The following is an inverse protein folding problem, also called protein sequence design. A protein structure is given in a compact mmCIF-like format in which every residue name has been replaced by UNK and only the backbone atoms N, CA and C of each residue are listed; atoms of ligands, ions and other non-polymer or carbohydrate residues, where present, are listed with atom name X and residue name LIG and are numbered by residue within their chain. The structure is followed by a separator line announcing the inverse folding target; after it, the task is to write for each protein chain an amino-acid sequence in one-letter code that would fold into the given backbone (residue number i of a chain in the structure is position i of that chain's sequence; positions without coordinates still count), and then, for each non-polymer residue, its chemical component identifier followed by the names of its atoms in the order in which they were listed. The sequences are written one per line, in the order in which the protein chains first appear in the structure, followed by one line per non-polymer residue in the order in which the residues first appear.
data_IF_789476452113
#
_entry.id   IF_789476452113
#
_cell.length_a   1.000
_cell.length_b   1.000
_cell.length_c   1.000
_cell.angle_alpha   90.00
_cell.angle_beta   90.00
_cell.angle_gamma   90.00
#
_symmetry.space_group_name_H-M   'P 1'
#
loop_
_entity.id
_entity.type
_entity.pdbx_description
1 polymer ?
#
# COMPACT_ATOMS: atom_id res chain seq x y z
N UNK A 1 13.52 -27.71 -72.00
CA UNK A 1 13.02 -27.02 -71.03
C UNK A 1 14.04 -25.28 -71.06
N UNK A 2 13.69 -24.25 -71.41
CA UNK A 2 13.44 -22.94 -71.80
C UNK A 2 14.49 -22.33 -70.26
N UNK A 3 15.99 -21.86 -70.50
CA UNK A 3 16.18 -21.25 -69.18
C UNK A 3 15.46 -20.17 -68.15
N UNK A 4 14.70 -19.82 -68.87
CA UNK A 4 13.56 -18.38 -68.77
C UNK A 4 12.39 -19.03 -67.84
N UNK A 5 12.37 -20.37 -67.90
CA UNK A 5 11.09 -21.17 -66.99
C UNK A 5 11.96 -21.70 -65.70
N UNK A 6 13.27 -21.61 -65.79
CA UNK A 6 14.10 -22.47 -64.50
C UNK A 6 13.85 -20.87 -63.60
N UNK A 7 14.52 -20.39 -63.99
CA UNK A 7 14.35 -18.58 -63.18
C UNK A 7 13.61 -18.28 -62.19
N UNK A 8 12.05 -18.43 -63.03
CA UNK A 8 11.35 -18.58 -62.10
C UNK A 8 10.68 -19.11 -61.39
N UNK A 9 10.69 -20.29 -61.78
CA UNK A 9 10.74 -21.52 -60.34
C UNK A 9 11.37 -21.35 -59.09
N UNK A 10 12.54 -21.37 -59.56
CA UNK A 10 13.81 -21.10 -58.46
C UNK A 10 13.08 -19.80 -57.47
N UNK A 11 13.10 -18.44 -58.25
CA UNK A 11 12.47 -17.33 -57.45
C UNK A 11 11.39 -17.54 -56.79
N UNK A 12 10.30 -18.50 -56.90
CA UNK A 12 9.09 -18.87 -56.46
C UNK A 12 9.54 -19.94 -55.00
N UNK A 13 10.60 -20.64 -55.18
CA UNK A 13 11.00 -21.61 -54.40
C UNK A 13 11.91 -20.77 -52.92
N UNK A 14 12.68 -19.83 -53.47
CA UNK A 14 13.35 -18.84 -52.85
C UNK A 14 12.63 -17.68 -52.24
N UNK A 15 11.69 -17.26 -52.45
CA UNK A 15 10.62 -17.01 -51.90
C UNK A 15 9.63 -17.37 -50.78
N UNK A 16 9.24 -18.69 -50.58
CA UNK A 16 8.34 -19.40 -50.31
C UNK A 16 9.13 -19.92 -48.92
N UNK A 17 10.77 -20.23 -48.98
CA UNK A 17 11.66 -20.82 -48.43
C UNK A 17 12.03 -19.52 -47.37
N UNK A 18 11.87 -18.29 -47.90
CA UNK A 18 12.40 -17.15 -47.06
C UNK A 18 11.04 -16.73 -46.38
N UNK A 19 9.96 -16.58 -46.56
CA UNK A 19 8.99 -16.59 -46.14
C UNK A 19 8.19 -18.07 -44.83
N UNK A 20 9.11 -18.81 -44.78
CA UNK A 20 8.75 -19.92 -43.57
C UNK A 20 9.69 -19.72 -43.05
N UNK A 21 11.09 -19.21 -43.19
CA UNK A 21 12.40 -19.28 -42.28
C UNK A 21 11.50 -17.81 -41.62
N UNK A 22 10.99 -16.87 -41.82
CA UNK A 22 10.52 -15.99 -41.35
C UNK A 22 9.18 -15.65 -40.63
N UNK A 23 8.89 -17.14 -41.10
CA UNK A 23 7.13 -17.13 -39.96
C UNK A 23 7.59 -18.33 -39.42
N UNK A 24 9.21 -18.78 -39.29
CA UNK A 24 9.87 -19.58 -38.11
C UNK A 24 10.87 -18.83 -37.02
N UNK A 25 9.82 -17.23 -36.97
CA UNK A 25 10.39 -16.88 -35.53
C UNK A 25 10.44 -17.92 -34.72
N UNK A 26 11.87 -18.38 -33.99
CA UNK A 26 11.66 -19.27 -33.08
C UNK A 26 10.94 -18.43 -31.79
N UNK A 27 9.76 -18.58 -31.39
CA UNK A 27 9.12 -18.48 -30.15
C UNK A 27 10.45 -18.60 -29.20
N UNK A 28 11.33 -18.19 -28.41
CA UNK A 28 12.09 -18.10 -27.18
C UNK A 28 11.22 -18.67 -26.22
N UNK A 29 11.43 -19.81 -26.15
CA UNK A 29 10.45 -20.26 -25.25
C UNK A 29 10.87 -19.69 -23.79
N UNK A 30 10.15 -18.73 -23.19
CA UNK A 30 10.41 -18.34 -21.42
C UNK A 30 11.36 -19.75 -21.18
N UNK A 31 12.31 -19.27 -20.44
CA UNK A 31 13.09 -20.27 -19.93
C UNK A 31 13.27 -20.07 -18.21
N UNK A 32 13.17 -20.82 -17.41
CA UNK A 32 13.84 -20.59 -16.39
C UNK A 32 15.66 -20.23 -16.56
N UNK A 33 15.61 -19.37 -15.93
CA UNK A 33 17.08 -19.09 -15.60
C UNK A 33 17.78 -19.17 -14.07
N UNK A 34 18.34 -19.94 -13.70
CA UNK A 34 18.96 -19.70 -12.43
C UNK A 34 20.32 -19.20 -11.93
N UNK A 35 19.96 -18.33 -11.18
CA UNK A 35 21.12 -17.48 -10.30
C UNK A 35 22.18 -18.61 -9.72
N UNK A 36 23.40 -18.43 -9.97
CA UNK A 36 24.33 -19.22 -9.13
C UNK A 36 24.96 -18.54 -8.46
N UNK A 37 25.58 -17.21 -8.95
CA UNK A 37 26.60 -16.64 -8.51
C UNK A 37 27.89 -16.70 -8.26
N UNK A 38 28.44 -17.65 -9.66
CA UNK A 38 29.78 -17.90 -9.69
C UNK A 38 30.65 -16.89 -10.33
N UNK A 39 30.57 -15.48 -10.16
CA UNK A 39 30.95 -14.98 -10.76
C UNK A 39 32.14 -13.74 -9.47
N UNK A 40 32.18 -14.06 -8.94
CA UNK A 40 32.95 -13.94 -7.57
C UNK A 40 32.79 -12.96 -7.70
N UNK A 41 33.87 -11.31 -8.13
CA UNK A 41 33.92 -10.02 -7.56
C UNK A 41 32.12 -9.13 -8.23
N UNK A 42 32.00 -9.85 -9.12
CA UNK A 42 30.81 -9.22 -10.05
C UNK A 42 29.59 -9.54 -9.87
N UNK A 43 28.47 -9.28 -9.19
CA UNK A 43 27.25 -9.82 -8.54
C UNK A 43 26.54 -8.99 -9.22
N UNK A 44 26.34 -8.70 -10.94
CA UNK A 44 25.42 -8.29 -11.60
C UNK A 44 24.81 -8.92 -12.48
N UNK A 45 23.68 -9.11 -12.82
CA UNK A 45 22.15 -9.86 -13.45
C UNK A 45 23.24 -9.49 -14.87
N UNK A 46 23.59 -8.48 -15.65
CA UNK A 46 24.33 -8.65 -16.84
C UNK A 46 25.75 -9.63 -17.02
N UNK A 47 26.01 -10.24 -15.79
CA UNK A 47 27.08 -10.69 -16.28
C UNK A 47 26.76 -12.47 -16.21
N UNK A 48 27.05 -12.97 -17.14
CA UNK A 48 26.63 -14.53 -17.87
C UNK A 48 27.48 -15.62 -16.68
N UNK A 49 28.43 -15.25 -15.81
CA UNK A 49 29.00 -16.26 -15.42
C UNK A 49 28.24 -16.23 -13.46
N UNK A 50 27.25 -15.76 -13.29
CA UNK A 50 26.38 -15.64 -12.04
C UNK A 50 25.26 -16.13 -12.66
N UNK A 51 24.68 -16.51 -13.84
CA UNK A 51 23.83 -18.12 -13.87
C UNK A 51 24.23 -18.89 -14.48
N UNK A 52 23.29 -19.91 -14.04
CA UNK A 52 23.57 -21.27 -14.69
C UNK A 52 23.78 -21.77 -16.18
N UNK A 53 25.02 -22.93 -16.44
CA UNK A 53 25.12 -22.24 -17.77
C UNK A 53 25.64 -21.57 -18.42
N UNK A 54 26.09 -20.50 -17.60
CA UNK A 54 27.11 -19.45 -18.29
C UNK A 54 25.67 -18.33 -19.34
N UNK A 55 24.75 -18.62 -19.18
CA UNK A 55 23.39 -18.09 -19.90
C UNK A 55 23.03 -16.97 -19.06
N UNK A 56 22.81 -15.51 -19.76
CA UNK A 56 22.02 -14.44 -19.69
C UNK A 56 20.73 -14.68 -19.64
N UNK A 57 20.10 -14.17 -18.60
CA UNK A 57 18.37 -14.33 -19.01
C UNK A 57 18.22 -13.08 -20.23
N UNK A 58 16.76 -13.33 -20.61
CA UNK A 58 16.40 -12.78 -21.74
C UNK A 58 14.80 -12.46 -21.32
N UNK A 59 14.44 -11.58 -22.38
CA UNK A 59 12.76 -11.50 -22.66
C UNK A 59 11.66 -12.24 -22.16
N UNK A 60 11.26 -12.28 -21.43
CA UNK A 60 10.00 -13.40 -21.17
C UNK A 60 10.54 -14.73 -20.00
N UNK A 61 11.64 -14.54 -20.07
CA UNK A 61 12.48 -15.46 -18.95
C UNK A 61 11.74 -15.73 -17.18
N UNK A 62 11.70 -16.82 -17.05
CA UNK A 62 11.48 -17.01 -14.90
C UNK A 62 13.07 -16.63 -14.85
N UNK A 63 12.84 -15.90 -13.56
CA UNK A 63 14.34 -15.75 -13.11
C UNK A 63 14.32 -16.74 -11.76
N UNK A 64 14.85 -17.44 -11.29
CA UNK A 64 15.22 -17.90 -10.03
C UNK A 64 16.40 -17.34 -9.55
N UNK A 65 16.61 -17.40 -8.28
CA UNK A 65 17.50 -17.11 -7.15
C UNK A 65 17.52 -17.85 -5.91
N UNK A 66 18.18 -19.07 -5.83
CA UNK A 66 18.56 -19.97 -4.88
C UNK A 66 19.10 -19.61 -3.84
N UNK A 67 19.25 -19.20 -2.81
CA UNK A 67 19.38 -19.09 -1.13
C UNK A 67 19.50 -20.34 -0.39
N UNK A 68 20.95 -20.78 -0.01
CA UNK A 68 21.08 -22.05 0.41
C UNK A 68 22.08 -21.32 2.32
N UNK A 69 22.08 -20.82 2.08
CA UNK A 69 22.91 -19.92 3.43
C UNK A 69 21.95 -18.83 4.23
N UNK A 70 22.44 -19.03 5.15
CA UNK A 70 21.86 -18.11 6.38
C UNK A 70 22.00 -16.29 6.00
N UNK A 71 23.30 -16.63 5.63
CA UNK A 71 24.62 -15.24 5.43
C UNK A 71 23.56 -14.50 4.41
N UNK A 72 22.63 -14.92 3.61
CA UNK A 72 21.62 -13.99 2.68
C UNK A 72 23.13 -13.81 1.45
N UNK A 73 22.02 -13.75 0.63
CA UNK A 73 22.50 -14.24 -1.10
C UNK A 73 22.26 -12.50 -1.68
N UNK A 74 23.72 -12.29 -2.35
CA UNK A 74 23.15 -11.12 -2.69
C UNK A 74 23.30 -10.72 -4.67
N UNK A 75 23.01 -10.04 -4.80
CA UNK A 75 22.84 -9.99 -6.78
C UNK A 75 22.73 -8.27 -7.04
N UNK A 76 22.75 -7.95 -8.36
CA UNK A 76 22.80 -6.64 -8.46
C UNK A 76 22.20 -6.57 -9.68
N UNK A 77 20.89 -6.47 -9.53
CA UNK A 77 19.36 -5.81 -10.99
C UNK A 77 20.32 -4.73 -11.79
N UNK A 78 20.60 -5.07 -12.95
CA UNK A 78 21.96 -3.92 -13.18
C UNK A 78 21.33 -4.00 -15.16
N UNK A 79 20.18 -5.14 -15.38
CA UNK A 79 19.79 -5.24 -17.07
C UNK A 79 18.70 -4.76 -16.70
N UNK A 80 18.21 -3.86 -18.08
CA UNK A 80 16.84 -3.74 -18.05
C UNK A 80 16.16 -4.84 -18.96
N UNK A 81 15.23 -5.74 -18.47
CA UNK A 81 14.85 -7.14 -18.60
C UNK A 81 13.00 -6.84 -18.63
N UNK A 82 12.24 -7.78 -19.20
CA UNK A 82 11.06 -7.95 -19.05
C UNK A 82 11.07 -9.28 -18.92
N UNK A 83 10.54 -9.90 -17.33
CA UNK A 83 10.45 -11.15 -16.98
C UNK A 83 9.05 -11.85 -16.51
N UNK A 84 9.52 -13.55 -16.87
CA UNK A 84 7.58 -13.70 -16.68
C UNK A 84 7.24 -13.71 -15.18
N UNK A 85 8.71 -14.14 -14.27
CA UNK A 85 8.55 -14.69 -12.70
C UNK A 85 9.58 -14.15 -12.10
N UNK A 86 9.93 -13.56 -11.02
CA UNK A 86 10.97 -13.62 -10.33
C UNK A 86 10.74 -14.88 -8.91
N UNK A 87 11.32 -15.44 -8.66
CA UNK A 87 11.43 -16.21 -7.56
C UNK A 87 12.89 -16.60 -6.63
N UNK A 88 12.88 -16.52 -5.35
CA UNK A 88 13.66 -16.73 -4.33
C UNK A 88 13.12 -17.91 -3.35
N UNK A 89 14.36 -18.83 -3.77
CA UNK A 89 14.31 -20.08 -3.00
C UNK A 89 14.86 -20.69 -2.14
N UNK A 90 15.05 -21.16 -0.87
CA UNK A 90 15.51 -21.50 -0.07
C UNK A 90 15.37 -20.91 1.34
N UNK A 91 16.18 -21.07 2.28
CA UNK A 91 15.59 -20.87 3.87
C UNK A 91 16.81 -19.38 3.72
N UNK A 92 17.22 -18.81 3.09
CA UNK A 92 18.21 -17.60 3.14
C UNK A 92 17.61 -16.56 2.83
N UNK A 93 17.53 -15.10 3.18
CA UNK A 93 17.23 -14.37 2.27
C UNK A 93 18.13 -13.50 1.04
N UNK A 94 17.49 -13.18 0.51
CA UNK A 94 18.17 -12.81 -1.02
C UNK A 94 17.67 -11.28 -0.76
N UNK A 95 19.31 -10.21 -1.49
CA UNK A 95 19.18 -9.04 -1.21
C UNK A 95 19.39 -8.50 -2.62
N UNK A 96 18.79 -8.91 -3.85
CA UNK A 96 19.20 -8.05 -4.92
C UNK A 96 19.24 -6.12 -5.12
N UNK A 97 20.06 -5.50 -5.08
CA UNK A 97 20.54 -4.22 -4.80
C UNK A 97 20.38 -3.82 -5.72
N UNK A 98 20.56 -2.14 -6.14
CA UNK A 98 20.25 -1.50 -7.20
C UNK A 98 21.71 -1.05 -7.76
N UNK A 99 22.16 -0.65 -9.14
CA UNK A 99 22.85 0.00 -9.19
C UNK A 99 22.92 1.33 -9.53
N UNK A 100 24.26 2.56 -9.06
CA UNK A 100 24.05 3.66 -9.86
C UNK A 100 22.93 3.79 -11.08
N UNK A 101 22.65 3.38 -11.46
CA UNK A 101 22.01 3.76 -13.27
C UNK A 101 20.74 2.46 -12.88
N UNK A 102 19.44 2.94 -12.10
CA UNK A 102 18.95 1.82 -11.84
C UNK A 102 18.03 0.99 -13.40
N UNK A 103 18.57 -0.11 -13.07
CA UNK A 103 17.53 -1.37 -14.09
C UNK A 103 16.12 -0.91 -13.80
N UNK A 104 15.53 -1.39 -15.01
CA UNK A 104 14.39 -1.01 -15.44
C UNK A 104 13.86 -2.66 -15.16
N UNK A 105 12.82 -3.30 -14.34
CA UNK A 105 12.05 -4.78 -14.49
C UNK A 105 11.33 -4.71 -14.81
N UNK A 106 10.97 -5.50 -16.29
CA UNK A 106 8.97 -5.51 -16.58
C UNK A 106 8.83 -6.81 -15.96
N UNK A 107 7.59 -6.51 -15.13
CA UNK A 107 6.84 -8.19 -14.27
C UNK A 107 6.13 -8.55 -14.57
N UNK A 108 5.72 -10.18 -15.56
CA UNK A 108 4.59 -10.10 -16.34
C UNK A 108 4.42 -11.35 -15.08
N UNK A 109 4.43 -11.97 -14.26
CA UNK A 109 4.06 -12.77 -13.20
C UNK A 109 4.22 -12.25 -11.75
N UNK A 110 4.53 -13.29 -10.78
CA UNK A 110 4.15 -13.16 -9.49
C UNK A 110 6.02 -13.12 -9.26
N UNK A 111 6.13 -12.24 -8.04
CA UNK A 111 7.21 -11.91 -6.98
C UNK A 111 7.47 -12.65 -6.42
N UNK A 112 8.32 -13.88 -5.65
CA UNK A 112 7.96 -14.54 -4.32
C UNK A 112 9.19 -15.18 -3.89
N UNK A 113 9.23 -14.91 -2.18
CA UNK A 113 10.20 -16.09 -1.60
C UNK A 113 9.96 -16.62 -0.85
N UNK A 114 10.78 -17.75 -0.40
CA UNK A 114 10.24 -18.74 0.49
C UNK A 114 10.70 -18.29 1.81
N UNK A 115 12.06 -17.91 1.99
CA UNK A 115 12.22 -16.72 3.01
C UNK A 115 11.66 -15.63 3.60
N UNK A 116 11.61 -15.37 4.39
CA UNK A 116 10.50 -14.09 4.74
C UNK A 116 12.06 -13.06 4.44
N UNK A 117 11.61 -11.76 4.43
CA UNK A 117 12.64 -10.99 4.30
C UNK A 117 13.82 -10.64 3.28
N UNK A 118 13.63 -11.39 1.96
CA UNK A 118 14.14 -11.35 1.05
C UNK A 118 13.30 -9.81 0.02
N UNK A 119 14.57 -9.11 -0.65
CA UNK A 119 14.68 -8.32 -0.88
C UNK A 119 14.83 -7.56 -2.22
N UNK A 120 14.18 -7.12 -3.47
CA UNK A 120 14.33 -6.44 -4.33
C UNK A 120 14.42 -5.22 -4.81
N UNK A 121 15.73 -4.37 -4.87
CA UNK A 121 16.45 -2.84 -4.80
C UNK A 121 16.30 -3.00 -6.71
N UNK A 122 15.15 -1.95 -7.70
CA UNK A 122 14.74 -1.76 -8.64
C UNK A 122 14.02 -1.01 -8.87
N UNK A 123 13.98 -0.42 -10.67
CA UNK A 123 12.41 -0.13 -11.04
C UNK A 123 11.83 -1.31 -11.73
N UNK A 124 10.48 -1.05 -11.19
CA UNK A 124 9.27 -1.90 -11.54
C UNK A 124 8.64 -1.81 -12.63
N UNK A 125 8.51 -2.33 -13.39
CA UNK A 125 6.89 -1.87 -14.56
C UNK A 125 6.09 -3.25 -14.25
N UNK A 126 4.79 -3.21 -13.62
CA UNK A 126 3.85 -4.24 -13.61
C UNK A 126 2.50 -4.15 -15.04
N UNK A 127 3.61 -5.66 -15.70
CA UNK A 127 2.85 -5.94 -17.22
C UNK A 127 1.63 -7.03 -16.92
N UNK A 128 1.43 -7.15 -15.85
CA UNK A 128 -0.28 -8.22 -15.47
C UNK A 128 -0.51 -8.35 -14.43
N UNK A 129 -1.23 -8.39 -13.74
CA UNK A 129 -1.81 -8.63 -12.32
C UNK A 129 -1.02 -9.81 -11.75
N UNK A 130 -0.29 -9.54 -10.68
CA UNK A 130 0.99 -10.29 -9.97
C UNK A 130 0.32 -10.28 -8.64
N UNK A 131 0.82 -11.35 -7.88
CA UNK A 131 0.88 -11.46 -6.88
C UNK A 131 2.69 -11.62 -6.35
N UNK A 132 2.80 -10.47 -4.84
CA UNK A 132 4.35 -10.12 -4.10
C UNK A 132 3.98 -10.85 -2.73
N UNK A 133 4.50 -12.49 -2.74
CA UNK A 133 4.87 -13.10 -1.63
C UNK A 133 6.19 -13.00 -1.21
N UNK A 134 6.10 -12.49 0.50
CA UNK A 134 7.06 -12.57 1.72
C UNK A 134 8.37 -11.79 0.94
N UNK A 135 8.17 -10.75 -0.01
CA UNK A 135 9.53 -9.70 -0.78
C UNK A 135 9.27 -8.36 -0.40
N UNK A 136 10.10 -7.37 -0.15
CA UNK A 136 9.94 -6.36 -0.18
C UNK A 136 10.69 -6.08 -1.44
N UNK A 137 9.73 -4.83 -2.05
CA UNK A 137 10.57 -4.39 -2.74
C UNK A 137 10.78 -2.75 -2.71
N UNK A 138 12.09 -2.66 -3.40
CA UNK A 138 12.76 -1.10 -2.94
C UNK A 138 12.56 -0.01 -4.05
N UNK A 139 12.36 0.64 -4.62
CA UNK A 139 12.26 0.74 -6.40
C UNK A 139 11.35 2.52 -6.49
N UNK A 140 12.59 2.57 -7.42
CA UNK A 140 12.19 4.12 -7.56
C UNK A 140 12.24 4.39 -9.21
N UNK A 141 11.05 3.98 -9.79
CA UNK A 141 10.19 4.07 -9.62
C UNK A 141 9.69 2.27 -9.45
N UNK A 142 8.07 1.82 -8.84
CA UNK A 142 7.01 0.77 -9.26
C UNK A 142 5.97 1.81 -9.67
N UNK A 143 5.84 0.89 -10.78
CA UNK A 143 4.87 1.30 -12.07
C UNK A 143 3.71 0.31 -11.85
N UNK A 144 2.47 0.52 -11.13
CA UNK A 144 1.64 -0.30 -11.74
C UNK A 144 0.98 -0.63 -12.98
N UNK A 145 1.11 0.57 -14.20
CA UNK A 145 0.50 0.77 -15.07
C UNK A 145 -0.69 -0.44 -15.53
N UNK A 146 -1.49 0.31 -14.80
CA UNK A 146 -2.72 -0.41 -14.83
C UNK A 146 -3.47 -1.63 -14.40
N UNK A 147 -2.31 -2.73 -13.54
CA UNK A 147 -2.95 -3.66 -13.13
C UNK A 147 -2.81 -3.66 -11.60
N UNK A 148 -2.97 -5.02 -11.19
CA UNK A 148 -3.55 -5.24 -10.04
C UNK A 148 -2.54 -6.06 -9.37
N UNK A 149 -2.10 -5.76 -8.29
CA UNK A 149 -0.96 -6.10 -7.42
C UNK A 149 -1.31 -6.90 -6.12
N UNK A 150 -1.05 -7.35 -5.48
CA UNK A 150 -1.82 -8.15 -4.31
C UNK A 150 -0.11 -8.63 -3.66
N UNK A 151 -0.10 -7.96 -2.47
CA UNK A 151 1.10 -8.71 -1.47
C UNK A 151 -0.06 -9.30 -0.32
N UNK A 152 0.64 -10.23 -0.09
CA UNK A 152 0.91 -11.58 0.50
C UNK A 152 1.54 -12.17 1.58
N UNK A 153 1.33 -12.89 2.47
CA UNK A 153 2.61 -13.66 3.50
C UNK A 153 2.37 -12.97 4.58
N UNK A 154 3.61 -13.48 5.36
CA UNK A 154 3.56 -12.94 6.99
C UNK A 154 4.97 -11.96 6.98
N UNK A 155 5.66 -11.62 6.09
CA UNK A 155 6.55 -10.41 5.96
C UNK A 155 7.52 -10.84 7.57
N UNK A 156 8.58 -11.57 7.55
CA UNK A 156 9.40 -11.21 8.67
C UNK A 156 11.04 -10.58 7.98
N UNK A 157 11.17 -9.24 7.83
CA UNK A 157 12.20 -8.94 7.21
C UNK A 157 13.25 -8.77 8.74
N UNK A 158 14.23 -9.28 8.49
CA UNK A 158 15.39 -9.16 9.97
C UNK A 158 16.27 -8.13 9.40
N UNK A 159 16.17 -6.65 9.51
CA UNK A 159 16.85 -5.44 9.39
C UNK A 159 18.53 -5.98 9.84
N UNK A 160 19.28 -6.40 8.81
CA UNK A 160 20.68 -6.90 9.64
C UNK A 160 21.72 -5.28 9.59
N UNK A 161 21.17 -3.93 9.67
CA UNK A 161 22.00 -2.84 9.78
C UNK A 161 21.27 -1.75 10.39
N UNK A 162 20.90 -1.67 11.92
CA UNK A 162 21.32 -0.56 12.16
C UNK A 162 20.45 0.70 11.72
N UNK A 163 19.40 0.60 11.24
CA UNK A 163 18.02 1.57 11.41
C UNK A 163 17.02 0.45 12.36
N UNK A 164 17.20 0.49 13.86
CA UNK A 164 16.49 -0.18 14.92
C UNK A 164 14.68 0.66 15.58
N UNK A 165 14.14 -0.74 15.30
CA UNK A 165 13.17 -0.26 16.85
C UNK A 165 11.34 -0.20 15.97
N UNK A 166 11.02 -0.88 14.58
CA UNK A 166 9.74 -1.55 14.16
C UNK A 166 10.00 -3.02 15.06
N UNK A 167 8.96 -3.70 15.07
CA UNK A 167 8.52 -5.15 15.10
C UNK A 167 8.73 -5.78 14.13
N UNK A 168 9.34 -6.77 14.35
CA UNK A 168 10.17 -7.77 13.39
C UNK A 168 9.33 -8.60 12.53
N UNK A 169 8.92 -7.63 11.11
CA UNK A 169 7.69 -8.04 10.48
C UNK A 169 6.81 -7.39 9.12
N UNK A 170 8.22 -7.64 8.30
CA UNK A 170 7.39 -6.51 6.93
C UNK A 170 7.48 -6.99 5.46
N UNK A 171 6.68 -6.85 4.89
CA UNK A 171 6.73 -6.75 3.47
C UNK A 171 6.49 -5.35 3.41
N UNK A 172 6.59 -4.68 1.86
CA UNK A 172 6.53 -3.12 1.65
C UNK A 172 7.04 -3.21 0.02
N UNK A 173 6.46 -2.40 -0.77
CA UNK A 173 6.62 -1.22 -1.55
C UNK A 173 7.50 -0.31 -1.11
N UNK A 174 8.97 0.01 -1.43
CA UNK A 174 9.44 1.27 -0.98
C UNK A 174 9.97 2.00 -1.76
N UNK A 175 9.52 3.51 -2.13
CA UNK A 175 10.05 4.69 -2.97
C UNK A 175 8.56 4.54 -3.93
N UNK A 176 9.10 5.43 -5.09
CA UNK A 176 8.08 6.10 -5.52
C UNK A 176 7.00 5.29 -6.43
N UNK A 177 5.71 5.07 -5.69
CA UNK A 177 4.55 4.00 -6.36
C UNK A 177 3.93 5.25 -7.47
N UNK A 178 3.87 4.68 -8.70
CA UNK A 178 3.25 5.44 -9.84
C UNK A 178 1.99 4.69 -10.56
N UNK A 179 1.13 5.23 -11.90
CA UNK A 179 0.78 5.02 -12.40
C UNK A 179 -0.98 4.56 -11.91
N UNK A 180 -1.93 4.36 -12.93
CA UNK A 180 -3.50 3.36 -11.99
C UNK A 180 -3.11 2.12 -12.30
N UNK A 181 -4.17 1.26 -11.29
CA UNK A 181 -3.84 0.13 -10.79
C UNK A 181 -4.81 -0.32 -9.87
N UNK A 182 -4.73 -1.54 -9.17
CA UNK A 182 -5.03 -1.59 -7.98
C UNK A 182 -4.02 -2.39 -6.98
N UNK A 183 -3.95 -1.51 -5.58
CA UNK A 183 -2.76 -2.45 -4.96
C UNK A 183 -3.89 -2.81 -3.90
N UNK A 184 -3.15 -4.54 -4.00
CA UNK A 184 -4.29 -5.02 -2.71
C UNK A 184 -3.89 -5.81 -1.29
N UNK A 185 -3.49 -5.39 -0.12
CA UNK A 185 -2.88 -5.93 0.68
C UNK A 185 -3.62 -6.89 1.69
N UNK A 186 -3.56 -8.06 1.11
CA UNK A 186 -4.11 -9.24 1.86
C UNK A 186 -2.48 -9.80 3.04
N UNK A 187 -2.38 -9.62 3.87
CA UNK A 187 -0.92 -10.23 4.02
C UNK A 187 -1.61 -10.46 6.08
N UNK A 188 -0.77 -11.74 6.16
CA UNK A 188 -1.52 -11.75 7.89
C UNK A 188 -1.55 -10.98 8.77
N UNK A 189 -2.54 -10.95 9.35
CA UNK A 189 -3.23 -9.73 10.69
C UNK A 189 -2.20 -9.09 11.80
N UNK A 190 -1.15 -9.74 11.64
CA UNK A 190 -0.04 -9.63 12.61
C UNK A 190 1.15 -9.04 11.86
N UNK A 191 1.19 -9.14 10.45
CA UNK A 191 2.23 -8.54 9.56
C UNK A 191 1.70 -7.08 9.36
N UNK A 192 2.67 -6.06 9.25
CA UNK A 192 3.25 -4.86 9.09
C UNK A 192 3.17 -4.65 7.25
N UNK A 193 2.73 -3.88 6.84
CA UNK A 193 3.08 -3.69 5.12
C UNK A 193 3.62 -2.09 5.09
N UNK A 194 4.67 -2.14 4.65
CA UNK A 194 5.57 -0.82 4.44
C UNK A 194 5.33 -0.07 3.29
N UNK A 195 4.59 1.05 3.29
CA UNK A 195 4.60 1.59 1.91
C UNK A 195 5.04 3.21 2.29
N UNK A 196 6.03 3.41 1.72
CA UNK A 196 6.94 4.34 1.58
C UNK A 196 6.93 5.07 0.45
N UNK A 197 7.10 7.17 0.24
CA UNK A 197 7.78 7.22 -1.26
C UNK A 197 9.26 8.17 -0.48
N UNK A 198 9.75 8.67 -1.49
CA UNK A 198 10.92 9.52 -1.07
C UNK A 198 10.41 10.64 -1.33
N UNK A 199 11.05 11.70 -0.37
CA UNK A 199 10.67 12.89 -0.35
C UNK A 199 11.18 13.78 -1.81
N UNK A 200 12.04 13.23 -2.54
CA UNK A 200 12.29 14.02 -3.71
C UNK A 200 11.79 13.39 -5.20
N UNK A 201 10.69 12.31 -4.52
CA UNK A 201 9.93 11.35 -5.60
C UNK A 201 8.71 10.97 -4.89
N UNK A 202 8.17 11.74 -4.97
CA UNK A 202 6.31 11.35 -4.04
C UNK A 202 5.69 10.13 -4.97
N UNK A 203 4.94 9.54 -4.58
CA UNK A 203 4.02 8.63 -5.30
C UNK A 203 2.56 9.17 -5.93
N UNK A 204 2.69 9.15 -7.09
CA UNK A 204 1.29 9.36 -8.12
C UNK A 204 0.64 8.77 -7.99
N UNK A 205 0.59 7.35 -7.49
CA UNK A 205 -0.58 6.43 -7.66
C UNK A 205 -1.82 6.81 -7.84
N UNK A 206 -2.59 7.07 -8.74
CA UNK A 206 -3.80 7.16 -8.65
C UNK A 206 -4.96 6.17 -8.96
N UNK A 207 -4.80 5.14 -8.02
CA UNK A 207 -5.58 3.84 -8.42
C UNK A 207 -6.48 3.79 -7.09
N UNK A 208 -6.85 2.45 -6.83
CA UNK A 208 -7.41 2.28 -5.99
C UNK A 208 -6.64 1.51 -4.75
N UNK A 209 -5.79 1.19 -3.59
CA UNK A 209 -5.68 0.38 -2.30
C UNK A 209 -6.62 -0.30 -1.80
N UNK A 210 -6.70 -1.30 -2.11
CA UNK A 210 -7.46 -2.47 -0.85
C UNK A 210 -6.75 -3.12 0.37
N UNK A 211 -7.22 -2.83 1.39
CA UNK A 211 -6.32 -3.53 2.65
C UNK A 211 -7.71 -4.60 3.34
N UNK A 212 -7.31 -5.66 3.03
CA UNK A 212 -8.17 -6.52 3.56
C UNK A 212 -8.39 -7.67 4.70
N UNK A 213 -6.43 -8.02 4.79
CA UNK A 213 -6.35 -7.79 6.06
C UNK A 213 -4.56 -7.73 6.63
N UNK A 214 -4.46 -7.55 7.35
CA UNK A 214 -2.93 -7.28 7.83
C UNK A 214 -2.85 -5.38 8.74
N UNK A 215 -1.58 -5.23 8.40
CA UNK A 215 -1.54 -3.74 9.29
C UNK A 215 -1.02 -2.75 8.03
N UNK A 216 -0.88 -1.66 7.98
CA UNK A 216 -0.61 -0.73 6.70
C UNK A 216 -0.12 0.09 7.77
N UNK A 217 1.58 0.21 8.21
CA UNK A 217 1.96 1.71 8.82
C UNK A 217 3.54 2.00 7.88
N UNK A 218 3.66 3.54 8.37
CA UNK A 218 5.23 4.07 8.12
C UNK A 218 5.79 3.59 8.83
N UNK A 219 6.66 2.54 8.98
CA UNK A 219 7.45 1.65 10.05
C UNK A 219 8.46 2.73 10.68
N UNK A 220 8.25 4.17 10.73
CA UNK A 220 9.09 5.41 11.44
C UNK A 220 8.48 6.86 10.40
N UNK A 221 7.55 6.90 10.72
CA UNK A 221 7.00 8.75 10.40
C UNK A 221 6.73 9.23 9.15
N UNK A 222 5.42 10.14 9.12
CA UNK A 222 4.97 10.94 7.80
C UNK A 222 4.36 10.08 6.62
N UNK A 223 3.25 9.19 7.49
CA UNK A 223 1.90 9.17 7.05
C UNK A 223 1.00 10.75 7.00
N UNK A 224 0.67 11.11 6.31
CA UNK A 224 -0.16 12.57 6.23
C UNK A 224 1.04 13.70 6.37
N UNK A 225 0.59 14.44 5.52
CA UNK A 225 1.32 16.09 5.38
C UNK A 225 1.59 16.58 6.41
N UNK A 226 2.79 17.17 6.28
CA UNK A 226 3.51 18.25 7.42
C UNK A 226 5.10 17.60 7.07
N UNK A 227 5.76 18.23 6.21
CA UNK A 227 7.24 18.80 6.40
C UNK A 227 7.74 18.60 7.23
N UNK A 228 8.83 17.81 7.76
CA UNK A 228 10.45 18.11 8.40
C UNK A 228 11.48 18.76 7.61
N UNK A 229 11.62 19.78 7.46
CA UNK A 229 13.10 20.15 7.12
C UNK A 229 13.57 21.20 8.24
N UNK A 230 14.40 20.68 9.09
CA UNK A 230 15.32 22.14 9.40
C UNK A 230 15.78 23.06 8.27
N UNK A 231 15.43 23.67 7.32
CA UNK A 231 16.09 24.44 5.91
C UNK A 231 14.94 25.68 5.57
N UNK A 232 13.41 25.59 6.04
CA UNK A 232 12.61 26.78 5.45
C UNK A 232 12.34 26.69 4.31
N UNK A 233 11.88 26.14 3.37
CA UNK A 233 10.86 26.26 2.05
C UNK A 233 9.95 24.81 1.76
N UNK A 234 9.00 25.59 1.79
CA UNK A 234 7.27 24.61 1.96
C UNK A 234 7.34 23.95 0.66
N UNK A 235 6.31 22.67 0.98
CA UNK A 235 5.73 21.82 1.10
C UNK A 235 5.61 20.61 -0.10
N UNK A 236 5.91 19.42 0.31
CA UNK A 236 5.41 18.51 -0.69
C UNK A 236 4.72 17.55 0.59
N UNK A 237 3.57 17.45 0.19
CA UNK A 237 2.74 16.44 1.05
C UNK A 237 2.71 15.16 0.04
N UNK A 238 3.96 14.36 0.78
CA UNK A 238 3.59 12.88 0.09
C UNK A 238 2.80 11.78 1.09
N UNK A 239 1.98 11.57 -0.01
CA UNK A 239 1.00 10.78 0.44
C UNK A 239 1.40 8.95 0.39
N UNK A 240 1.63 8.36 0.94
CA UNK A 240 1.80 6.58 1.27
C UNK A 240 1.04 6.43 -0.29
N UNK A 241 -0.07 6.60 -0.43
CA UNK A 241 -0.82 6.40 -1.53
C UNK A 241 -1.12 6.92 -2.72
N UNK A 242 -0.66 8.52 -2.68
CA UNK A 242 -0.60 9.04 -3.91
C UNK A 242 -1.98 10.02 -3.43
N UNK A 243 -2.93 9.69 -5.05
CA UNK A 243 -3.84 10.16 -5.24
C UNK A 243 -5.04 8.99 -4.94
N UNK A 244 -4.83 7.73 -4.69
CA UNK A 244 -5.58 6.99 -4.42
C UNK A 244 -6.83 6.71 -3.62
N UNK A 245 -8.19 6.11 -3.55
CA UNK A 245 -8.44 6.06 -3.07
C UNK A 245 -8.06 4.98 -2.00
N UNK A 246 -8.49 4.52 -0.67
CA UNK A 246 -7.99 3.66 0.17
C UNK A 246 -9.78 3.13 0.82
N UNK A 247 -9.47 1.73 0.80
CA UNK A 247 -10.30 0.66 1.04
C UNK A 247 -9.83 0.09 2.14
N UNK A 248 -10.41 0.06 2.92
CA UNK A 248 -10.34 -0.87 4.67
C UNK A 248 -11.41 -1.68 4.63
N UNK A 249 -11.30 -2.98 4.88
CA UNK A 249 -11.95 -4.43 5.20
C UNK A 249 -12.20 -4.22 6.53
N UNK A 250 -12.55 -5.23 7.03
CA UNK A 250 -12.96 -5.92 8.37
C UNK A 250 -12.04 -6.46 9.40
N UNK A 251 -10.41 -7.16 8.46
CA UNK A 251 -9.09 -7.32 9.14
C UNK A 251 -8.06 -6.42 8.51
N UNK A 252 -8.46 -5.29 7.98
CA UNK A 252 -7.34 -4.38 7.66
C UNK A 252 -7.10 -3.81 8.54
N UNK A 253 -5.81 -3.01 8.81
CA UNK A 253 -5.48 -2.05 9.75
C UNK A 253 -4.91 -1.06 9.34
N UNK A 254 -4.80 0.74 9.41
CA UNK A 254 -4.06 1.96 8.92
C UNK A 254 -3.37 2.26 10.12
N UNK A 255 -2.04 2.14 10.75
CA UNK A 255 -1.37 3.52 11.97
C UNK A 255 -1.33 4.48 10.62
N UNK A 256 -1.23 5.32 11.96
CA UNK A 256 -0.82 6.64 10.99
C UNK A 256 0.26 6.91 12.31
N UNK A 257 1.44 7.46 12.27
CA UNK A 257 2.36 7.88 13.20
C UNK A 257 2.87 9.23 13.12
N UNK A 258 2.24 9.82 14.29
CA UNK A 258 2.36 11.30 14.48
C UNK A 258 3.61 11.71 14.45
N UNK A 259 4.03 13.11 14.38
CA UNK A 259 4.98 13.81 15.35
C UNK A 259 4.78 14.81 15.22
N UNK A 260 6.34 16.03 16.18
CA UNK A 260 5.58 17.39 15.98
C UNK A 260 5.81 18.32 14.90
N UNK A 261 6.09 17.46 13.53
CA UNK A 261 5.99 18.27 12.57
C UNK A 261 4.78 18.42 11.53
N UNK A 262 3.54 17.42 11.92
CA UNK A 262 2.26 16.77 11.55
C UNK A 262 1.45 17.52 12.41
N UNK A 263 1.28 18.65 13.36
CA UNK A 263 0.38 19.46 14.02
C UNK A 263 -0.16 20.11 12.85
N UNK A 264 -1.82 20.45 13.02
CA UNK A 264 -2.50 21.04 12.41
C UNK A 264 -2.68 20.05 10.66
N UNK A 265 -2.55 18.93 10.27
CA UNK A 265 -2.43 18.37 9.04
C UNK A 265 -3.53 17.95 8.67
N UNK A 266 -3.89 17.17 7.45
CA UNK A 266 -5.02 16.58 7.21
C UNK A 266 -4.74 15.38 6.27
N UNK A 267 -5.61 14.64 6.11
CA UNK A 267 -5.24 13.45 4.96
C UNK A 267 -6.60 13.87 4.06
N UNK A 268 -6.06 13.94 2.93
CA UNK A 268 -7.11 14.52 1.73
C UNK A 268 -7.57 13.22 0.88
N UNK A 269 -6.73 12.10 1.09
CA UNK A 269 -7.31 10.84 0.41
C UNK A 269 -8.78 10.10 0.83
N UNK A 270 -9.58 9.88 0.31
CA UNK A 270 -10.55 9.30 0.45
C UNK A 270 -10.42 7.38 0.97
N UNK A 271 -11.04 7.88 2.09
CA UNK A 271 -11.02 6.21 2.91
C UNK A 271 -12.46 5.17 2.82
N UNK A 272 -12.87 4.70 2.55
CA UNK A 272 -13.79 3.63 2.48
C UNK A 272 -13.83 2.92 3.35
N UNK A 273 -14.66 2.83 4.62
CA UNK A 273 -14.18 1.89 6.01
C UNK A 273 -15.37 0.68 5.43
N UNK A 274 -15.22 -0.71 5.29
CA UNK A 274 -16.08 -1.80 5.31
C UNK A 274 -15.82 -2.87 5.87
N UNK A 275 -17.12 -3.26 6.62
CA UNK A 275 -17.07 -4.65 7.32
C UNK A 275 -16.45 -4.76 8.62
N UNK A 276 -16.47 -3.34 9.25
CA UNK A 276 -15.73 -3.18 10.79
C UNK A 276 -16.89 -4.19 11.33
N UNK A 277 -16.09 -4.48 12.39
CA UNK A 277 -16.29 -5.22 13.67
C UNK A 277 -16.02 -4.06 14.39
N UNK A 278 -17.23 -3.70 15.36
CA UNK A 278 -16.65 -3.36 17.06
C UNK A 278 -15.25 -3.48 17.68
N UNK A 279 -14.67 -4.98 17.02
CA UNK A 279 -13.82 -5.60 18.08
C UNK A 279 -12.19 -5.11 18.01
N UNK A 280 -12.20 -4.82 16.69
CA UNK A 280 -10.64 -4.46 15.81
C UNK A 280 -10.91 -2.93 15.39
N UNK A 281 -9.93 -2.15 15.91
CA UNK A 281 -9.18 -0.77 15.58
C UNK A 281 -8.70 -1.00 13.92
N UNK A 282 -9.68 -0.48 13.61
CA UNK A 282 -9.44 -0.28 11.69
C UNK A 282 -8.20 0.91 11.82
N UNK A 283 -8.82 1.84 12.44
CA UNK A 283 -7.69 2.75 12.07
C UNK A 283 -7.18 3.20 13.50
N UNK A 284 -5.68 3.36 13.25
CA UNK A 284 -4.94 4.10 14.94
C UNK A 284 -4.27 4.80 14.88
N UNK A 285 -3.96 5.98 15.49
CA UNK A 285 -3.19 7.17 15.64
C UNK A 285 -2.34 7.19 16.89
N UNK A 286 -0.81 7.43 16.77
CA UNK A 286 0.07 6.82 17.63
C UNK A 286 1.16 8.48 17.37
N UNK A 287 0.63 9.38 18.49
CA UNK A 287 1.58 10.55 18.83
C UNK A 287 2.85 9.93 19.31
N UNK A 288 3.83 9.56 17.95
CA UNK A 288 5.46 9.64 18.45
C UNK A 288 5.82 11.17 19.10
N UNK A 289 5.80 12.20 19.47
CA UNK A 289 6.25 13.27 19.99
C UNK A 289 7.12 13.05 20.90
N UNK A 290 8.53 13.25 21.44
CA UNK A 290 9.34 13.52 22.02
C UNK A 290 9.23 14.64 23.44
N UNK A 291 8.65 15.28 23.41
CA UNK A 291 8.42 16.74 24.49
C UNK A 291 6.77 17.04 24.86
N UNK A 292 5.98 16.27 24.52
CA UNK A 292 4.91 15.89 25.31
C UNK A 292 3.92 16.94 24.02
N UNK A 293 4.21 17.57 22.90
CA UNK A 293 3.32 18.22 22.18
C UNK A 293 2.01 17.49 21.76
N UNK A 294 1.30 18.84 21.84
CA UNK A 294 -0.34 18.00 21.29
C UNK A 294 -0.29 18.03 20.02
N UNK A 295 -0.92 17.21 19.15
CA UNK A 295 -0.20 16.70 17.80
C UNK A 295 -2.53 16.90 17.45
N UNK A 296 -3.15 18.55 16.45
CA UNK A 296 -3.96 18.41 15.93
C UNK A 296 -4.08 18.06 14.44
N UNK A 297 -4.99 16.78 14.49
CA UNK A 297 -4.83 16.10 13.29
C UNK A 297 -6.48 16.01 12.34
N UNK A 298 -6.55 16.22 11.62
CA UNK A 298 -8.41 16.45 10.60
C UNK A 298 -8.08 15.63 9.78
N UNK A 299 -9.36 14.39 9.69
CA UNK A 299 -9.78 13.64 8.35
C UNK A 299 -11.16 14.00 7.62
N UNK A 300 -11.01 14.70 6.79
CA UNK A 300 -11.61 15.14 6.21
C UNK A 300 -12.81 14.68 4.94
N UNK A 301 -11.47 13.41 5.16
CA UNK A 301 -12.87 12.19 3.80
C UNK A 301 -13.01 10.97 3.61
N UNK A 302 -13.48 10.69 4.99
CA UNK A 302 -13.66 9.32 5.29
C UNK A 302 -15.15 8.90 5.23
N UNK A 303 -15.24 7.68 4.35
CA UNK A 303 -16.57 7.50 4.47
C UNK A 303 -16.95 6.00 4.93
N UNK A 304 -17.63 5.78 5.78
CA UNK A 304 -18.31 4.40 6.73
C UNK A 304 -19.29 3.94 5.83
N UNK A 305 -19.20 2.35 5.66
CA UNK A 305 -20.14 1.40 5.24
C UNK A 305 -20.44 0.39 6.19
N UNK A 306 -19.64 0.55 7.55
CA UNK A 306 -20.16 -0.01 8.57
C UNK A 306 -19.77 0.54 9.68
N UNK A 307 -20.32 0.32 10.96
CA UNK A 307 -19.69 0.67 11.84
C UNK A 307 -18.04 0.45 12.38
N UNK A 308 -17.33 1.23 12.87
CA UNK A 308 -16.36 1.18 12.64
C UNK A 308 -15.46 1.40 14.28
N UNK A 309 -13.97 1.31 14.43
CA UNK A 309 -13.32 1.60 15.66
C UNK A 309 -11.69 1.88 15.30
N UNK A 310 -11.80 3.35 15.87
CA UNK A 310 -10.65 4.05 15.80
C UNK A 310 -10.33 3.83 16.89
N UNK A 311 -8.71 3.89 17.17
CA UNK A 311 -8.10 4.05 18.27
C UNK A 311 -6.96 5.25 18.31
N UNK A 312 -6.74 5.67 19.45
CA UNK A 312 -5.61 6.85 19.84
C UNK A 312 -4.13 6.50 21.24
N UNK A 313 -2.90 5.79 20.18
CA UNK A 313 -2.24 5.70 21.55
C UNK A 313 -0.96 6.60 21.24
N UNK A 314 -1.02 7.45 22.40
CA UNK A 314 -0.12 8.40 22.54
C UNK A 314 0.85 7.80 23.80
N UNK A 315 2.49 8.24 23.56
CA UNK A 315 3.32 7.61 23.81
C UNK A 315 4.06 8.88 24.44
N UNK A 316 4.33 9.86 23.73
CA UNK A 316 3.98 11.44 25.29
C UNK A 316 3.55 12.16 24.48
N UNK A 317 2.82 13.37 24.88
CA UNK A 317 2.16 14.11 24.71
C UNK A 317 0.56 13.59 24.26
N UNK A 318 -0.43 14.73 23.62
CA UNK A 318 -2.08 14.09 23.61
C UNK A 318 -2.16 14.17 22.06
N UNK A 319 -3.09 13.54 21.84
CA UNK A 319 -3.60 13.56 20.33
C UNK A 319 -4.93 14.12 20.22
N UNK A 320 -5.47 14.58 19.49
CA UNK A 320 -6.62 15.88 19.07
C UNK A 320 -7.37 15.46 17.69
N UNK A 321 -7.82 14.93 17.48
CA UNK A 321 -8.20 13.77 15.79
C UNK A 321 -9.65 14.52 15.96
N UNK A 322 -9.91 15.34 14.97
CA UNK A 322 -10.79 16.28 14.25
C UNK A 322 -11.44 14.99 13.08
N UNK A 323 -12.83 14.51 13.52
CA UNK A 323 -13.44 13.81 12.63
C UNK A 323 -14.93 14.20 11.77
N UNK A 324 -14.97 15.89 11.69
CA UNK A 324 -15.68 16.30 11.46
C UNK A 324 -16.20 15.95 9.84
N UNK A 325 -14.97 15.26 9.39
CA UNK A 325 -15.24 15.00 7.70
C UNK A 325 -15.86 13.75 7.54
N UNK A 326 -16.13 13.21 8.47
CA UNK A 326 -16.65 11.72 8.38
C UNK A 326 -18.17 11.71 8.03
N UNK A 327 -18.40 11.08 6.62
CA UNK A 327 -20.08 11.15 6.02
C UNK A 327 -19.92 9.66 6.57
N UNK A 328 -20.93 9.65 7.33
CA UNK A 328 -21.51 8.06 8.08
C UNK A 328 -23.03 7.79 7.26
N UNK A 329 -23.23 8.59 6.39
CA UNK A 329 -24.48 8.08 5.71
C UNK A 329 -25.11 8.30 6.36
N UNK A 330 -25.54 8.83 7.69
CA UNK A 330 -26.71 8.68 9.22
C UNK A 330 -26.77 7.88 9.76
N UNK A 331 -26.10 6.19 9.12
CA UNK A 331 -26.27 5.05 9.77
C UNK A 331 -25.49 4.56 10.73
N UNK A 332 -24.24 4.70 10.12
CA UNK A 332 -22.71 4.19 10.54
C UNK A 332 -22.11 5.34 11.96
N UNK A 333 -21.94 4.46 13.02
CA UNK A 333 -20.90 5.48 13.83
C UNK A 333 -19.32 4.67 13.95
N UNK A 334 -18.56 5.26 15.15
CA UNK A 334 -17.40 5.25 15.67
C UNK A 334 -17.14 4.81 16.55
N UNK A 335 -16.53 3.85 17.52
CA UNK A 335 -16.31 3.71 18.79
C UNK A 335 -14.90 4.26 18.84
N UNK A 336 -14.49 4.48 19.86
CA UNK A 336 -13.10 5.27 20.23
C UNK A 336 -12.47 4.33 21.28
N UNK A 337 -10.72 3.45 20.58
CA UNK A 337 -10.43 3.07 21.42
C UNK A 337 -10.40 1.83 22.01
N UNK A 338 -9.78 0.84 22.81
CA UNK A 338 -9.87 -0.47 23.60
C UNK A 338 -10.61 -0.03 24.96
N UNK A 339 -12.08 -0.32 24.78
CA UNK A 339 -13.16 0.53 25.85
C UNK A 339 -12.97 2.14 26.49
N UNK A 340 -12.95 3.06 25.84
CA UNK A 340 -13.03 4.35 25.53
C UNK A 340 -11.99 4.84 25.62
N UNK A 341 -10.74 4.68 26.49
CA UNK A 341 -9.65 5.03 27.43
C UNK A 341 -8.93 6.05 26.53
N UNK A 342 -9.25 7.00 25.80
CA UNK A 342 -9.01 7.57 24.87
C UNK A 342 -10.07 8.48 24.14
N UNK A 343 -11.17 8.68 24.26
CA UNK A 343 -12.57 9.51 23.71
C UNK A 343 -12.36 10.47 23.63
N UNK A 344 -11.90 11.25 24.58
CA UNK A 344 -11.08 12.75 25.16
C UNK A 344 -9.74 13.19 23.85
N UNK A 345 -9.72 12.48 22.57
CA UNK A 345 -8.44 12.42 22.15
C UNK A 345 -9.70 12.46 20.55
N UNK A 346 -11.15 12.36 20.37
CA UNK A 346 -11.28 12.28 19.06
C UNK A 346 -12.77 13.67 19.39
N UNK A 347 -12.73 14.21 18.35
CA UNK A 347 -13.84 15.44 18.28
C UNK A 347 -14.56 15.32 17.20
N UNK A 348 -15.74 16.13 17.45
CA UNK A 348 -17.02 16.30 16.47
C UNK A 348 -16.54 14.48 14.94
N UNK A 349 -16.85 13.61 15.68
CA UNK A 349 -17.10 12.12 14.95
C UNK A 349 -18.55 11.55 15.45
N UNK A 350 -18.80 10.85 14.34
CA UNK A 350 -20.46 10.14 15.01
C UNK A 350 -20.49 8.97 16.21
N UNK A 351 -20.12 9.62 17.05
CA UNK A 351 -19.95 8.19 18.47
C UNK A 351 -21.17 7.19 17.81
N UNK A 352 -20.42 6.21 18.73
CA UNK A 352 -21.46 5.04 18.62
C UNK A 352 -21.90 4.95 20.08
N UNK A 353 -23.24 4.68 19.98
CA UNK A 353 -23.80 4.48 21.73
C UNK A 353 -24.28 5.56 22.43
N UNK A 354 -24.11 6.78 21.66
CA UNK A 354 -24.72 8.15 21.70
C UNK A 354 -26.18 7.65 20.80
N UNK A 355 -26.75 6.90 21.40
CA UNK A 355 -28.33 6.88 21.43
C UNK A 355 -29.03 8.06 21.15
N UNK A 356 -29.05 8.77 20.28
CA UNK A 356 -29.85 10.05 20.28
C UNK A 356 -31.19 10.15 21.18
N UNK A 357 -30.85 10.57 22.29
CA UNK A 357 -32.12 10.43 23.19
C UNK A 357 -33.17 11.33 22.59
N UNK A 358 -34.18 10.49 22.31
CA UNK A 358 -35.14 11.12 21.89
C UNK A 358 -35.79 12.23 22.90
N UNK A 359 -35.72 13.58 21.97
CA UNK A 359 -36.17 14.28 23.05
C UNK A 359 -37.41 15.15 22.57
N UNK A 360 -38.49 15.45 23.68
CA UNK A 360 -39.29 15.86 23.68
C UNK A 360 -39.68 17.15 24.60
N UNK A 361 -39.78 17.97 23.73
CA UNK A 361 -39.97 19.43 24.80
C UNK A 361 -41.73 19.97 24.53
N UNK A 362 -42.27 20.11 25.27
CA UNK A 362 -43.68 20.39 25.53
C UNK A 362 -43.22 22.16 26.07
N UNK A 363 -44.26 23.42 25.50
CA UNK A 363 -44.04 24.50 25.41
C UNK A 363 -45.38 25.05 25.80
N UNK A 364 -45.71 25.34 26.71
CA UNK A 364 -47.04 26.60 26.97
C UNK A 364 -46.85 28.06 26.86
N UNK A 365 -47.53 28.84 26.10
CA UNK A 365 -47.13 30.45 26.14
C UNK A 365 -48.09 31.05 27.54
N UNK A 366 -48.34 30.42 28.72
CA UNK A 366 -49.00 31.11 29.29
C UNK A 366 -48.05 32.28 30.12
N UNK A 367 -49.33 33.10 30.47
CA UNK A 367 -48.72 34.61 31.45
C UNK A 367 -49.90 34.65 32.02
N UNK A 368 -51.38 34.24 32.11
CA UNK A 368 -52.37 33.59 32.89
C UNK A 368 -53.73 33.17 32.27
N UNK A 369 -54.43 32.78 32.95
CA UNK A 369 -55.55 31.71 32.00
C UNK A 369 -56.84 32.57 33.41
N UNK A 370 -57.94 33.55 32.39
CA UNK A 370 -59.02 33.83 32.89
C UNK A 370 -60.41 32.99 32.44
N UNK A 371 -61.46 32.83 33.23
CA UNK A 371 -63.05 32.29 32.62
C UNK A 371 -63.21 32.95 31.12
N UNK A 372 -63.00 31.58 30.03
CA UNK A 372 -63.29 31.49 28.80
C UNK A 372 -61.79 31.94 27.67
N UNK A 373 -60.28 32.08 28.39
CA UNK A 373 -59.35 31.81 27.98
C UNK A 373 -59.42 30.43 27.15
N UNK A 374 -57.81 30.72 25.85
CA UNK A 374 -57.66 29.24 25.34
C UNK A 374 -56.24 29.37 25.09
N UNK A 375 -55.45 27.92 25.38
CA UNK A 375 -54.14 27.71 25.80
C UNK A 375 -53.67 27.19 24.58
N UNK A 376 -52.70 27.19 23.46
CA UNK A 376 -51.57 26.48 22.65
C UNK A 376 -50.68 25.61 23.79
N UNK A 377 -50.62 24.41 23.36
CA UNK A 377 -49.08 23.60 24.16
C UNK A 377 -48.85 23.79 22.57
N UNK A 378 -47.46 23.86 22.54
CA UNK A 378 -46.36 23.22 21.43
C UNK A 378 -46.06 21.95 21.74
N UNK A 379 -45.70 20.95 21.07
CA UNK A 379 -44.66 19.41 21.28
C UNK A 379 -44.06 19.59 20.30
N UNK A 380 -42.68 19.41 20.54
CA UNK A 380 -41.58 19.80 19.93
C UNK A 380 -40.67 18.03 19.41
N UNK A 381 -40.96 17.21 18.84
CA UNK A 381 -40.01 15.62 18.77
C UNK A 381 -38.98 15.86 18.29
N UNK A 382 -37.51 15.35 18.87
CA UNK A 382 -36.32 15.66 17.80
C UNK A 382 -35.83 14.34 17.95
N UNK A 383 -35.32 13.45 16.58
CA UNK A 383 -34.84 12.28 16.75
C UNK A 383 -35.62 11.10 17.30
N UNK A 384 -37.15 10.99 17.38
CA UNK A 384 -38.10 10.58 17.94
C UNK A 384 -38.83 9.30 16.45
N UNK A 385 -38.19 8.22 16.23
CA UNK A 385 -39.18 7.20 15.89
C UNK A 385 -40.67 6.94 15.58
N UNK A 386 -40.97 6.97 16.96
CA UNK A 386 -42.52 7.04 17.65
C UNK A 386 -42.95 7.98 18.28
N UNK A 387 -43.77 8.95 18.54
CA UNK A 387 -44.24 9.49 19.82
C UNK A 387 -45.48 9.14 20.15
N UNK A 388 -45.59 8.52 21.35
CA UNK A 388 -46.30 7.58 22.47
C UNK A 388 -47.47 8.42 23.26
#
# INVERSE_FOLDING_TARGET
MKIKNITRFLFVIFGVLSINILLNSTKVLAATVTWDGDGGTSAGWSNAINWDNDTLPVDGDDLVFPCSDLSGCASIADIDIEVNSISMTGVGTHEATMPVTPAVITVNGDITSEAEGSNIHANFTIGTDIEIHNVMIAAYPFDLNGNIVTLTGNGQLRSNGANPDGPDGWIGIGGQITGDGELIIDVDPDTEVYLSSSITDPSDYTGITRIISGRVGTGMSLLVAGQHESGGNDSLVDSMFGQSDVEVEQDGKILFYLNNNENNQSIDNTFTISGGALTNDQLEFINLTTDNSIINFAIPNIVLESDSRFDATTYNGDVLIDLAGIDNNGQYCVSYGNNNEDEDSFENGPVCGNSVVPSCSLTSNLSSITAGGSVILTWVATDATTVT
#
